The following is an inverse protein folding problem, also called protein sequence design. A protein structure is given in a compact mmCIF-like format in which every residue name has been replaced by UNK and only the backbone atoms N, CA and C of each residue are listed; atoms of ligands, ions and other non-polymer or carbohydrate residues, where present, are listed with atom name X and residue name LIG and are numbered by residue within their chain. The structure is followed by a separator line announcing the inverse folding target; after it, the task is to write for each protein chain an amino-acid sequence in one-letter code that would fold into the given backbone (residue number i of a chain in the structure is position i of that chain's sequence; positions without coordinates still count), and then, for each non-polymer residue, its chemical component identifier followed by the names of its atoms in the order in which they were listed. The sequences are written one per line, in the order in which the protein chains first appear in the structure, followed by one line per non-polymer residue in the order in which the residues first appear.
data_IF_868781841588
#
_entry.id   IF_868781841588
#
_cell.length_a   1.000
_cell.length_b   1.000
_cell.length_c   1.000
_cell.angle_alpha   90.00
_cell.angle_beta   90.00
_cell.angle_gamma   90.00
#
_symmetry.space_group_name_H-M   'P 1'
#
loop_
_entity.id
_entity.type
_entity.pdbx_description
1 polymer ?
#
# COMPACT_ATOMS: atom_id res chain seq x y z
N UNK A 1 41.18 5.01 55.90
CA UNK A 1 42.30 5.77 55.03
C UNK A 1 43.08 4.73 54.66
N UNK A 2 43.70 4.86 53.24
CA UNK A 2 44.40 3.71 52.52
C UNK A 2 43.45 2.87 51.19
N UNK A 3 43.81 4.01 49.74
CA UNK A 3 43.47 3.12 48.37
C UNK A 3 44.57 2.44 48.09
N UNK A 4 44.69 1.85 46.68
CA UNK A 4 45.55 1.23 46.29
C UNK A 4 45.06 0.21 44.97
N UNK A 5 45.60 -0.05 43.64
CA UNK A 5 45.31 0.60 42.76
C UNK A 5 45.00 0.14 41.79
N UNK A 6 45.12 0.58 40.19
CA UNK A 6 44.88 0.72 38.88
C UNK A 6 46.00 -0.50 38.48
N UNK A 7 45.70 -1.12 37.52
CA UNK A 7 46.15 -1.70 36.00
C UNK A 7 46.00 -1.07 34.98
N UNK A 8 47.37 -1.08 34.02
CA UNK A 8 47.39 -0.42 32.96
C UNK A 8 48.26 -1.21 31.82
N UNK A 9 47.61 -1.48 30.83
CA UNK A 9 47.98 -1.77 29.13
C UNK A 9 48.95 -2.73 28.86
N UNK A 10 49.72 -3.57 27.72
CA UNK A 10 49.28 -2.85 26.76
C UNK A 10 48.76 -3.14 25.11
N UNK A 11 49.03 -1.99 24.36
CA UNK A 11 49.29 -2.42 22.87
C UNK A 11 50.15 -3.30 22.24
N UNK A 12 49.85 -4.05 21.22
CA UNK A 12 50.58 -4.16 19.99
C UNK A 12 51.00 -5.62 19.36
N UNK A 13 50.39 -5.68 17.88
CA UNK A 13 51.28 -6.72 16.92
C UNK A 13 50.62 -6.40 16.16
N UNK A 14 51.56 -5.51 14.37
CA UNK A 14 51.17 -5.81 13.21
C UNK A 14 51.72 -7.33 13.25
N UNK A 15 51.24 -8.12 12.41
CA UNK A 15 52.12 -8.73 10.87
C UNK A 15 50.74 -8.60 9.73
N UNK A 16 51.90 -8.08 8.54
CA UNK A 16 51.17 -8.19 6.87
C UNK A 16 50.88 -9.58 6.61
N UNK A 17 50.65 -10.36 5.24
CA UNK A 17 51.16 -11.18 5.34
C UNK A 17 50.29 -11.40 3.84
N UNK A 18 50.54 -11.32 2.30
CA UNK A 18 50.72 -11.14 1.46
C UNK A 18 50.16 -12.80 0.92
N UNK A 19 49.24 -12.99 0.32
CA UNK A 19 49.30 -14.08 -1.03
C UNK A 19 48.00 -14.93 -1.51
N UNK A 20 48.21 -14.87 -2.64
CA UNK A 20 47.31 -14.71 -3.76
C UNK A 20 46.80 -16.35 -4.35
N UNK A 21 45.50 -16.05 -4.86
CA UNK A 21 44.89 -17.32 -6.65
C UNK A 21 44.74 -18.25 -5.79
N UNK A 22 43.60 -18.46 -6.17
CA UNK A 22 43.48 -20.02 -7.30
C UNK A 22 41.78 -19.74 -7.73
N UNK A 23 41.52 -19.91 -8.98
CA UNK A 23 40.33 -19.90 -9.66
C UNK A 23 40.60 -21.06 -10.23
N UNK A 24 39.50 -22.01 -9.81
CA UNK A 24 38.64 -23.24 -10.33
C UNK A 24 37.22 -23.02 -10.71
N UNK A 25 37.87 -23.03 -12.43
CA UNK A 25 36.33 -23.53 -13.56
C UNK A 25 36.03 -24.69 -12.88
N UNK A 26 34.82 -25.04 -13.15
CA UNK A 26 34.16 -26.46 -13.38
C UNK A 26 33.50 -26.24 -14.43
N UNK A 27 33.25 -27.22 -15.39
CA UNK A 27 32.66 -26.80 -16.94
C UNK A 27 32.18 -28.20 -16.50
N UNK A 28 30.91 -28.01 -17.32
CA UNK A 28 30.29 -28.98 -18.31
C UNK A 28 29.24 -30.03 -17.47
N UNK A 29 27.90 -30.48 -17.48
CA UNK A 29 27.26 -30.85 -19.39
C UNK A 29 26.29 -30.16 -19.54
N UNK A 30 25.69 -29.93 -20.96
CA UNK A 30 24.34 -29.87 -20.91
C UNK A 30 23.53 -30.80 -21.35
N UNK A 31 22.19 -30.86 -21.35
CA UNK A 31 21.50 -32.38 -22.16
C UNK A 31 19.86 -31.56 -22.30
N UNK A 32 19.73 -30.95 -23.17
CA UNK A 32 18.30 -31.94 -24.09
C UNK A 32 16.89 -31.93 -23.45
N UNK A 33 16.00 -31.15 -23.52
CA UNK A 33 15.98 -30.66 -24.88
C UNK A 33 14.06 -31.13 -25.15
N UNK A 34 13.22 -30.36 -25.53
CA UNK A 34 11.68 -30.92 -25.93
C UNK A 34 11.33 -29.93 -27.05
N UNK A 35 12.09 -29.65 -28.25
CA UNK A 35 11.22 -29.00 -29.46
C UNK A 35 10.15 -30.02 -29.94
N UNK A 36 8.98 -28.99 -29.25
CA UNK A 36 7.40 -29.95 -30.26
C UNK A 36 6.67 -29.37 -31.28
N UNK A 37 7.70 -29.11 -32.37
CA UNK A 37 7.15 -29.50 -33.81
C UNK A 37 5.82 -30.29 -33.72
N UNK A 38 4.79 -29.78 -34.25
CA UNK A 38 3.99 -30.39 -34.88
C UNK A 38 3.73 -30.48 -36.65
N UNK A 39 3.62 -31.46 -37.43
CA UNK A 39 3.70 -31.00 -38.77
C UNK A 39 2.45 -31.80 -39.27
N UNK A 40 1.45 -31.05 -39.97
CA UNK A 40 0.90 -31.33 -40.92
C UNK A 40 0.12 -30.33 -41.37
N UNK A 41 0.50 -29.46 -42.75
CA UNK A 41 -0.37 -29.49 -43.86
C UNK A 41 0.06 -29.04 -44.93
N UNK A 42 0.32 -30.51 -46.27
CA UNK A 42 0.68 -30.57 -47.19
C UNK A 42 -0.11 -31.60 -47.68
N UNK A 43 -1.40 -31.64 -48.39
CA UNK A 43 -1.58 -32.12 -49.34
C UNK A 43 -3.23 -31.79 -50.25
N UNK A 44 -2.95 -30.57 -50.63
CA UNK A 44 -3.97 -30.97 -51.88
C UNK A 44 -3.54 -28.69 -52.42
N UNK A 45 -3.01 -29.39 -53.61
CA UNK A 45 -2.23 -28.01 -54.26
C UNK A 45 -3.62 -26.95 -54.65
N UNK A 46 -3.10 -25.86 -54.33
CA UNK A 46 -3.54 -24.90 -55.35
C UNK A 46 -2.49 -23.77 -55.11
N UNK A 47 -1.97 -22.79 -56.19
CA UNK A 47 -1.11 -21.78 -56.48
C UNK A 47 -1.02 -20.61 -55.25
N UNK A 48 -0.01 -20.64 -54.73
CA UNK A 48 0.64 -19.46 -54.34
C UNK A 48 0.65 -18.08 -55.12
N UNK A 49 -0.21 -16.73 -54.92
CA UNK A 49 0.12 -15.34 -55.34
C UNK A 49 -0.56 -14.08 -54.35
N UNK A 50 0.32 -13.03 -54.25
CA UNK A 50 0.20 -12.35 -52.84
C UNK A 50 -1.08 -11.56 -53.12
N UNK A 51 -1.53 -10.76 -51.58
CA UNK A 51 -1.45 -9.23 -51.91
C UNK A 51 -1.67 -8.57 -51.07
N UNK A 52 -0.56 -7.41 -50.42
CA UNK A 52 -0.87 -6.50 -49.28
C UNK A 52 -1.97 -5.79 -49.65
N UNK A 53 -3.16 -5.90 -48.89
CA UNK A 53 -4.13 -4.85 -48.91
C UNK A 53 -4.47 -4.77 -47.56
N UNK A 54 -3.93 -3.63 -46.25
CA UNK A 54 -4.57 -3.28 -45.10
C UNK A 54 -5.70 -2.68 -45.48
N UNK A 55 -6.93 -3.00 -45.22
CA UNK A 55 -8.25 -1.67 -44.48
C UNK A 55 -8.21 -1.42 -43.27
N UNK A 56 -7.82 0.46 -43.51
CA UNK A 56 -8.37 1.40 -42.80
C UNK A 56 -10.07 1.28 -42.40
N UNK A 57 -10.35 0.55 -41.20
CA UNK A 57 -11.74 0.64 -40.59
C UNK A 57 -11.86 2.05 -39.91
N UNK A 58 -12.71 2.75 -39.96
CA UNK A 58 -13.30 3.70 -39.08
C UNK A 58 -13.63 3.14 -37.64
N UNK A 59 -13.73 4.54 -36.67
CA UNK A 59 -13.72 4.41 -35.19
C UNK A 59 -15.30 4.61 -35.49
N UNK A 60 -16.31 3.23 -35.50
CA UNK A 60 -17.42 3.24 -34.78
C UNK A 60 -17.04 3.46 -33.47
N UNK A 61 -18.09 4.04 -32.38
CA UNK A 61 -17.89 4.29 -31.40
C UNK A 61 -19.52 3.74 -31.24
N UNK A 62 -18.30 2.60 -30.07
CA UNK A 62 -19.32 1.57 -28.98
C UNK A 62 -19.82 2.06 -27.66
N UNK A 63 -21.35 1.67 -28.32
CA UNK A 63 -22.15 1.58 -27.10
C UNK A 63 -22.20 1.05 -25.98
N UNK A 64 -21.75 1.49 -24.43
CA UNK A 64 -21.98 1.13 -23.11
C UNK A 64 -21.90 -0.67 -22.85
N UNK A 65 -21.14 -1.08 -23.47
CA UNK A 65 -21.21 -2.67 -22.75
C UNK A 65 -19.94 -2.83 -21.31
N UNK A 66 -20.36 -3.21 -20.46
CA UNK A 66 -19.65 -3.05 -19.31
C UNK A 66 -18.61 -3.97 -19.34
N UNK A 67 -17.32 -3.48 -19.92
CA UNK A 67 -16.52 -4.89 -19.70
C UNK A 67 -16.63 -5.52 -18.67
N UNK A 68 -17.19 -7.11 -18.43
CA UNK A 68 -17.03 -7.33 -17.30
C UNK A 68 -15.48 -7.74 -16.63
N UNK A 69 -15.29 -7.14 -15.36
CA UNK A 69 -14.03 -7.01 -14.92
C UNK A 69 -13.46 -8.29 -15.03
N UNK A 70 -12.67 -9.44 -15.59
CA UNK A 70 -12.55 -10.81 -15.61
C UNK A 70 -11.85 -11.33 -14.47
N UNK A 71 -11.59 -10.17 -13.10
CA UNK A 71 -10.95 -10.78 -12.24
C UNK A 71 -12.24 -10.49 -10.77
N UNK A 72 -13.39 -10.23 -10.87
CA UNK A 72 -14.62 -10.41 -10.34
C UNK A 72 -15.19 -11.32 -11.00
N UNK A 73 -15.03 -12.26 -12.30
CA UNK A 73 -15.98 -13.10 -12.74
C UNK A 73 -14.89 -14.25 -12.28
N UNK A 74 -13.82 -14.23 -11.97
CA UNK A 74 -12.86 -15.36 -11.56
C UNK A 74 -12.94 -15.16 -9.79
N UNK A 75 -12.77 -13.94 -9.07
CA UNK A 75 -13.42 -13.98 -8.05
C UNK A 75 -14.86 -14.73 -7.52
N UNK A 76 -15.91 -14.55 -8.18
CA UNK A 76 -17.20 -14.86 -8.15
C UNK A 76 -17.25 -16.51 -7.64
N UNK A 77 -16.07 -17.31 -8.49
CA UNK A 77 -16.12 -18.84 -9.05
C UNK A 77 -15.19 -19.39 -7.29
N UNK A 78 -14.00 -18.71 -6.67
CA UNK A 78 -13.51 -18.44 -5.96
C UNK A 78 -13.86 -18.01 -4.52
N UNK A 79 -15.12 -17.14 -4.41
CA UNK A 79 -15.44 -16.83 -3.12
C UNK A 79 -16.08 -18.04 -2.17
N UNK A 80 -16.84 -19.01 -2.92
CA UNK A 80 -17.40 -19.98 -1.53
C UNK A 80 -15.69 -21.00 -0.93
N UNK A 81 -14.86 -21.30 -1.87
CA UNK A 81 -13.83 -22.12 -1.38
C UNK A 81 -12.83 -21.01 -0.55
N UNK A 82 -12.55 -19.73 -0.98
CA UNK A 82 -12.21 -19.17 0.03
C UNK A 82 -12.53 -18.29 1.39
N UNK A 83 -14.11 -18.25 1.41
CA UNK A 83 -14.61 -17.89 2.66
C UNK A 83 -15.09 -19.03 3.35
N UNK A 84 -15.20 -20.45 2.49
CA UNK A 84 -14.64 -21.65 3.54
C UNK A 84 -13.13 -21.84 4.23
N UNK A 85 -12.49 -21.49 3.86
CA UNK A 85 -10.99 -21.68 4.03
C UNK A 85 -10.64 -20.14 4.92
N UNK A 86 -11.21 -19.31 4.54
CA UNK A 86 -10.45 -17.89 5.37
C UNK A 86 -11.90 -17.39 5.80
N UNK A 87 -12.82 -17.67 5.56
CA UNK A 87 -13.81 -16.27 6.04
C UNK A 87 -14.57 -16.89 7.85
N UNK A 88 -13.97 -17.77 8.09
CA UNK A 88 -14.31 -17.84 9.96
C UNK A 88 -13.64 -16.60 10.61
N UNK A 89 -12.23 -16.63 10.38
CA UNK A 89 -11.52 -15.41 10.45
C UNK A 89 -11.30 -14.19 10.16
N UNK A 90 -11.78 -14.23 8.83
CA UNK A 90 -11.48 -12.77 7.92
C UNK A 90 -13.03 -12.02 7.64
N UNK A 91 -13.96 -12.69 8.16
CA UNK A 91 -14.86 -11.93 7.12
C UNK A 91 -15.54 -10.95 8.60
N UNK A 92 -15.31 -11.12 10.12
CA UNK A 92 -15.78 -10.39 10.82
C UNK A 92 -15.36 -9.18 11.10
N UNK A 93 -14.95 -8.83 12.63
CA UNK A 93 -14.43 -7.69 12.83
C UNK A 93 -13.11 -7.70 13.19
N UNK A 94 -12.30 -8.54 13.14
CA UNK A 94 -10.93 -8.98 13.50
C UNK A 94 -9.76 -8.14 12.60
N UNK A 95 -8.62 -7.81 12.77
CA UNK A 95 -7.55 -7.17 12.53
C UNK A 95 -7.53 -7.29 11.12
N UNK A 96 -7.76 -8.47 10.65
CA UNK A 96 -7.81 -8.66 8.95
C UNK A 96 -9.12 -9.49 8.37
N UNK A 97 -9.59 -8.32 8.63
CA UNK A 97 -11.24 -8.47 8.15
C UNK A 97 -11.56 -8.34 6.47
N UNK A 98 -10.40 -9.13 5.63
CA UNK A 98 -10.29 -8.59 4.12
C UNK A 98 -11.49 -9.51 3.21
N UNK A 99 -12.61 -10.02 3.70
CA UNK A 99 -13.49 -10.91 3.39
C UNK A 99 -14.27 -10.22 3.59
N UNK A 100 -14.46 -8.89 4.61
CA UNK A 100 -15.55 -8.31 5.00
C UNK A 100 -17.02 -8.15 3.67
N UNK A 101 -18.02 -8.45 3.94
CA UNK A 101 -18.78 -7.68 3.02
C UNK A 101 -19.54 -6.73 3.27
N UNK A 102 -20.36 -6.19 2.53
CA UNK A 102 -21.21 -6.54 1.17
C UNK A 102 -20.58 -7.50 0.06
N UNK A 103 -19.32 -6.30 -0.24
CA UNK A 103 -19.06 -6.76 -1.52
C UNK A 103 -17.22 -7.03 -1.00
N UNK A 104 -17.06 -8.83 -0.81
CA UNK A 104 -16.11 -8.95 -0.98
C UNK A 104 -14.53 -8.77 -1.72
N UNK A 105 -15.32 -8.93 -2.90
CA UNK A 105 -14.47 -8.65 -4.23
C UNK A 105 -13.80 -6.91 -3.67
N UNK A 106 -14.74 -6.24 -3.44
CA UNK A 106 -13.95 -4.70 -3.34
C UNK A 106 -12.96 -4.96 -2.37
N UNK A 107 -13.50 -5.70 -1.11
CA UNK A 107 -12.74 -5.31 0.31
C UNK A 107 -11.45 -6.43 -0.27
N UNK A 108 -11.06 -7.40 -0.64
CA UNK A 108 -9.85 -8.30 -0.82
C UNK A 108 -9.05 -7.33 -1.79
N UNK A 109 -8.70 -7.06 -3.16
CA UNK A 109 -8.65 -6.22 -3.71
C UNK A 109 -8.04 -5.24 -3.52
N UNK A 110 -8.80 -4.03 -2.48
CA UNK A 110 -8.23 -3.16 -1.88
C UNK A 110 -7.39 -3.53 -0.45
N UNK A 111 -6.83 -4.65 -0.39
CA UNK A 111 -6.39 -4.83 0.44
C UNK A 111 -5.07 -5.15 0.55
N UNK A 112 -3.73 -4.54 1.10
CA UNK A 112 -2.13 -4.07 0.98
C UNK A 112 -1.77 -5.85 1.10
N UNK A 113 -0.72 -5.53 -0.25
CA UNK A 113 -0.43 -7.01 -0.79
C UNK A 113 -0.92 -8.25 -1.09
N UNK A 114 -2.13 -8.14 -1.28
CA UNK A 114 -3.38 -9.20 -1.52
C UNK A 114 -2.99 -9.32 -2.98
N UNK A 115 -3.19 -7.92 -3.80
CA UNK A 115 -3.52 -7.90 -5.33
C UNK A 115 -1.97 -6.92 -5.34
N UNK A 116 -0.75 -7.55 -6.20
CA UNK A 116 0.72 -6.82 -6.09
C UNK A 116 0.62 -7.20 -7.73
N UNK A 117 2.12 -6.82 -8.14
CA UNK A 117 2.08 -7.00 -9.66
C UNK A 117 2.99 -8.59 -10.25
N UNK A 118 3.74 -8.97 -9.12
CA UNK A 118 3.64 -10.37 -9.26
C UNK A 118 3.36 -11.38 -8.16
N UNK A 119 1.89 -11.80 -8.85
CA UNK A 119 1.21 -12.57 -8.28
C UNK A 119 1.57 -13.58 -6.89
N UNK A 120 2.70 -14.20 -7.48
CA UNK A 120 3.47 -15.27 -6.66
C UNK A 120 3.54 -14.96 -5.23
N UNK A 121 4.38 -13.34 -5.11
CA UNK A 121 4.32 -12.82 -4.12
C UNK A 121 3.01 -12.22 -3.01
N UNK A 122 2.06 -12.54 -3.83
CA UNK A 122 0.83 -11.81 -2.82
C UNK A 122 0.51 -12.73 -1.51
N UNK A 123 0.20 -11.93 -0.50
CA UNK A 123 0.11 -12.06 1.11
C UNK A 123 -1.24 -13.60 1.14
N UNK A 124 -1.81 -13.66 -0.04
CA UNK A 124 -2.84 -14.98 -0.26
C UNK A 124 -2.24 -16.07 -0.43
N UNK A 125 -0.74 -16.22 -0.97
CA UNK A 125 -0.47 -17.42 -1.62
C UNK A 125 0.47 -17.58 -0.84
N UNK A 126 1.28 -16.67 -0.01
CA UNK A 126 2.78 -16.03 1.00
C UNK A 126 2.56 -16.74 2.42
N UNK A 127 1.44 -16.10 3.17
CA UNK A 127 1.31 -16.43 4.46
C UNK A 127 0.48 -17.30 5.19
N UNK A 128 -0.33 -17.90 4.44
CA UNK A 128 -1.13 -19.39 4.85
C UNK A 128 -0.09 -20.55 4.51
N UNK A 129 1.04 -20.45 4.52
CA UNK A 129 2.15 -21.65 4.09
C UNK A 129 2.83 -22.44 5.36
N UNK A 130 3.50 -23.61 5.00
CA UNK A 130 3.67 -24.40 6.20
C UNK A 130 4.80 -23.61 6.63
N UNK A 131 4.89 -23.33 8.27
CA UNK A 131 6.09 -22.61 8.81
C UNK A 131 5.98 -21.47 9.21
N UNK A 132 4.79 -20.46 8.13
CA UNK A 132 4.46 -19.45 8.18
C UNK A 132 3.68 -18.90 9.60
N UNK A 133 3.49 -17.96 10.17
CA UNK A 133 3.30 -17.49 11.71
C UNK A 133 1.30 -17.78 11.61
N UNK A 134 1.07 -18.21 10.64
CA UNK A 134 -0.67 -17.84 10.00
C UNK A 134 -0.91 -19.19 11.03
N UNK A 135 -2.13 -18.45 12.35
CA UNK A 135 -2.54 -19.85 12.72
C UNK A 135 -3.70 -20.91 12.50
N UNK A 136 -4.15 -19.75 10.95
CA UNK A 136 -5.30 -21.01 9.89
C UNK A 136 -4.87 -22.21 9.09
N UNK A 137 -5.63 -23.06 8.56
CA UNK A 137 -5.24 -24.08 7.47
C UNK A 137 -4.03 -23.62 6.85
N UNK A 138 -3.43 -24.70 6.14
CA UNK A 138 -2.39 -24.79 5.30
C UNK A 138 -3.33 -24.19 4.11
N UNK A 139 -2.95 -23.64 2.71
CA UNK A 139 -3.81 -23.48 1.40
C UNK A 139 -3.65 -24.94 1.13
N UNK A 140 -4.94 -25.68 0.64
CA UNK A 140 -5.05 -26.57 -0.18
C UNK A 140 -4.52 -26.47 -1.82
N UNK A 141 -4.37 -27.65 -2.67
CA UNK A 141 -3.33 -26.92 -3.84
C UNK A 141 -4.52 -26.72 -5.21
N UNK A 142 -5.58 -26.97 -4.81
CA UNK A 142 -6.57 -26.29 -5.56
C UNK A 142 -7.16 -25.19 -5.61
N UNK A 143 -7.19 -24.82 -4.21
CA UNK A 143 -7.48 -23.32 -3.63
C UNK A 143 -6.04 -22.78 -4.11
N UNK A 144 -5.12 -22.82 -3.84
CA UNK A 144 -3.95 -22.15 -4.30
C UNK A 144 -3.74 -21.74 -5.53
N UNK A 145 -4.08 -22.33 -6.76
CA UNK A 145 -4.28 -22.64 -8.33
C UNK A 145 -5.30 -21.60 -8.19
N UNK A 146 -6.16 -21.97 -8.17
CA UNK A 146 -7.40 -20.97 -8.46
C UNK A 146 -7.14 -19.59 -7.90
N UNK A 147 -6.58 -18.94 -6.33
CA UNK A 147 -6.11 -17.85 -6.37
C UNK A 147 -5.03 -17.21 -7.43
N UNK A 148 -4.08 -17.93 -7.47
CA UNK A 148 -2.94 -17.71 -8.24
C UNK A 148 -3.39 -17.22 -9.62
N UNK A 149 -4.30 -18.33 -10.55
CA UNK A 149 -5.05 -17.77 -11.23
C UNK A 149 -5.68 -16.38 -11.62
N UNK A 150 -6.66 -16.53 -10.37
CA UNK A 150 -7.24 -14.95 -10.55
C UNK A 150 -6.51 -13.64 -9.91
N UNK A 151 -5.46 -14.17 -9.20
CA UNK A 151 -4.01 -12.94 -9.10
C UNK A 151 -3.34 -12.50 -10.18
N UNK A 152 -3.44 -13.58 -11.29
CA UNK A 152 -2.77 -13.28 -12.24
C UNK A 152 -3.37 -12.35 -13.21
N UNK A 153 -4.42 -12.52 -12.96
CA UNK A 153 -5.82 -11.62 -14.43
C UNK A 153 -6.19 -10.11 -13.38
N UNK A 154 -5.84 -10.16 -12.16
CA UNK A 154 -5.60 -8.83 -11.36
C UNK A 154 -4.39 -8.32 -11.35
N UNK A 155 -3.39 -9.28 -11.57
CA UNK A 155 -1.97 -7.97 -12.22
C UNK A 155 -1.49 -7.59 -13.44
N UNK A 156 -2.20 -8.58 -14.42
CA UNK A 156 -2.22 -7.80 -15.67
C UNK A 156 -3.06 -6.23 -16.13
N UNK A 157 -3.71 -6.38 -14.77
CA UNK A 157 -4.67 -4.98 -14.91
C UNK A 157 -3.67 -4.28 -14.59
N UNK A 158 -2.34 -4.16 -13.83
CA UNK A 158 -1.48 -3.83 -13.30
C UNK A 158 -0.54 -3.11 -13.87
N UNK A 159 -0.24 -3.92 -15.42
CA UNK A 159 0.89 -4.03 -15.59
C UNK A 159 0.79 -3.52 -17.47
N UNK A 160 -0.56 -2.88 -17.45
CA UNK A 160 -0.52 -2.27 -18.71
C UNK A 160 -0.54 -0.77 -18.16
N UNK A 161 0.42 -0.07 -17.55
CA UNK A 161 1.04 1.29 -17.21
C UNK A 161 1.80 0.84 -18.13
N UNK A 162 1.96 1.70 -19.51
CA UNK A 162 2.96 2.23 -20.30
C UNK A 162 4.10 2.99 -19.17
N UNK A 163 5.51 2.30 -19.29
CA UNK A 163 6.29 3.10 -18.65
C UNK A 163 6.60 4.66 -19.16
N UNK A 164 6.30 5.78 -19.14
CA UNK A 164 6.19 6.96 -19.06
C UNK A 164 5.47 8.10 -17.74
N UNK A 165 4.97 6.80 -16.70
CA UNK A 165 4.56 7.70 -15.37
C UNK A 165 5.24 6.68 -14.63
N UNK A 166 6.76 7.07 -14.22
CA UNK A 166 7.42 6.40 -12.43
C UNK A 166 7.12 7.13 -11.80
N UNK A 167 6.77 8.24 -11.49
CA UNK A 167 5.94 8.81 -11.04
C UNK A 167 4.48 8.71 -9.95
N UNK A 168 4.03 7.59 -10.11
CA UNK A 168 2.52 7.25 -9.71
C UNK A 168 2.32 6.48 -8.62
N UNK A 169 1.49 6.08 -7.38
CA UNK A 169 0.93 5.57 -6.83
C UNK A 169 0.32 4.13 -7.65
N UNK A 170 0.59 2.77 -7.06
CA UNK A 170 0.05 1.77 -7.66
C UNK A 170 -1.81 1.65 -7.83
N UNK A 171 -2.21 1.65 -8.88
CA UNK A 171 -3.27 1.27 -8.85
C UNK A 171 -4.25 0.46 -7.82
N UNK A 172 -5.27 1.02 -7.22
CA UNK A 172 -5.96 -0.03 -6.09
C UNK A 172 -7.10 0.62 -6.01
N UNK A 173 -8.51 -0.22 -6.27
CA UNK A 173 -10.24 -0.23 -5.89
C UNK A 173 -10.27 0.48 -4.67
N UNK A 174 -11.03 1.97 -5.07
CA UNK A 174 -10.72 2.52 -3.72
C UNK A 174 -12.33 1.94 -3.01
N UNK A 175 -12.22 1.77 -1.82
CA UNK A 175 -13.21 1.79 -0.80
C UNK A 175 -14.36 2.83 -0.73
N UNK A 176 -15.27 2.84 -0.14
CA UNK A 176 -15.87 3.72 0.57
C UNK A 176 -15.38 4.35 1.58
N UNK A 177 -15.65 5.59 1.91
CA UNK A 177 -15.28 5.89 3.44
C UNK A 177 -13.46 6.50 3.14
N UNK A 178 -12.74 6.31 3.64
CA UNK A 178 -11.63 6.05 4.43
C UNK A 178 -10.58 5.51 3.60
N UNK A 179 -9.67 6.08 2.65
CA UNK A 179 -8.31 5.55 1.83
C UNK A 179 -7.03 6.50 2.32
N UNK A 180 -5.78 5.63 2.22
CA UNK A 180 -4.41 5.77 2.05
C UNK A 180 -3.87 5.03 0.90
N UNK A 181 -3.01 6.29 0.33
CA UNK A 181 -2.07 5.40 -0.83
C UNK A 181 -0.83 5.66 -0.40
N UNK A 182 0.25 4.72 -0.25
CA UNK A 182 1.35 4.88 0.29
C UNK A 182 2.51 5.16 -0.83
N UNK A 183 2.96 6.45 -0.57
CA UNK A 183 4.41 6.89 -1.71
C UNK A 183 5.54 6.31 -1.20
N UNK A 184 5.66 5.18 -0.67
CA UNK A 184 6.90 4.47 -0.38
C UNK A 184 6.71 3.68 -1.81
N UNK A 185 6.22 3.73 -2.20
CA UNK A 185 6.42 2.30 -3.28
C UNK A 185 7.07 3.35 -5.03
N UNK A 186 7.52 4.77 -5.04
CA UNK A 186 7.94 5.60 -5.50
C UNK A 186 9.49 5.45 -5.16
N UNK A 187 9.76 5.01 -3.91
CA UNK A 187 11.28 4.60 -3.70
C UNK A 187 11.66 4.74 -2.09
N UNK A 188 12.91 3.66 -1.71
CA UNK A 188 12.79 3.78 -0.18
C UNK A 188 13.15 5.30 0.82
N UNK A 189 13.17 6.34 -0.01
CA UNK A 189 12.89 8.14 0.51
C UNK A 189 11.72 8.66 0.60
N UNK A 190 10.72 7.92 0.01
CA UNK A 190 9.56 8.52 0.27
C UNK A 190 8.73 7.52 1.64
N UNK A 191 9.38 6.44 1.95
CA UNK A 191 8.61 5.38 3.14
C UNK A 191 8.38 6.27 4.38
N UNK A 192 6.91 5.95 4.13
CA UNK A 192 5.82 6.57 5.12
C UNK A 192 5.17 8.20 4.54
N UNK A 193 5.89 8.13 3.87
CA UNK A 193 4.71 9.81 3.21
C UNK A 193 3.99 8.91 2.05
N UNK A 194 2.41 9.33 2.41
CA UNK A 194 1.40 8.80 2.04
C UNK A 194 0.35 10.11 1.30
N UNK A 195 -0.38 9.63 0.31
CA UNK A 195 -1.80 10.58 0.10
C UNK A 195 -2.69 9.60 0.69
N UNK A 196 -3.78 10.84 1.47
CA UNK A 196 -5.26 10.34 2.31
C UNK A 196 -6.42 10.78 1.50
N UNK A 197 -7.70 10.21 1.28
CA UNK A 197 -8.69 10.71 1.23
C UNK A 197 -9.83 10.07 1.55
N UNK A 198 -11.29 10.54 1.62
CA UNK A 198 -12.02 9.80 1.69
C UNK A 198 -13.38 9.44 0.48
N UNK A 199 -13.38 8.00 -0.18
CA UNK A 199 -14.16 8.37 -1.76
C UNK A 199 -15.68 7.45 -0.96
N UNK A 200 -16.70 8.20 -2.19
CA UNK A 200 -17.98 7.63 -2.15
C UNK A 200 -18.16 7.93 -3.32
N UNK A 201 -18.83 6.53 -4.12
CA UNK A 201 -19.21 6.30 -5.31
C UNK A 201 -20.74 6.98 -5.43
N UNK A 202 -20.69 8.02 -6.19
CA UNK A 202 -22.31 9.26 -6.38
C UNK A 202 -22.95 8.21 -7.73
N UNK A 203 -22.22 8.08 -8.60
CA UNK A 203 -22.84 6.99 -9.43
C UNK A 203 -21.78 5.89 -10.14
N UNK A 204 -22.82 5.26 -11.02
CA UNK A 204 -21.88 4.02 -11.78
C UNK A 204 -20.65 4.77 -12.86
N UNK A 205 -20.83 6.48 -13.06
CA UNK A 205 -19.60 7.14 -13.72
C UNK A 205 -18.86 8.16 -12.73
N UNK A 206 -19.34 8.32 -11.30
CA UNK A 206 -18.88 9.26 -10.71
C UNK A 206 -18.27 8.71 -9.11
N UNK A 207 -16.80 9.21 -9.29
CA UNK A 207 -16.33 9.16 -7.64
C UNK A 207 -16.19 10.56 -7.15
N UNK A 208 -16.52 10.59 -6.03
CA UNK A 208 -16.16 11.90 -5.14
C UNK A 208 -14.96 11.65 -4.32
N UNK A 209 -14.02 11.98 -4.09
CA UNK A 209 -13.20 12.14 -3.37
C UNK A 209 -13.17 13.55 -2.74
N UNK A 210 -13.08 13.54 -0.86
CA UNK A 210 -12.93 14.87 -0.41
C UNK A 210 -12.03 14.47 0.81
N UNK A 211 -11.41 15.77 1.04
CA UNK A 211 -10.10 15.90 2.64
C UNK A 211 -8.99 15.42 1.55
N UNK A 212 -8.33 15.71 0.69
CA UNK A 212 -7.39 14.85 0.06
C UNK A 212 -6.08 15.36 0.59
N UNK A 213 -5.32 15.04 0.89
CA UNK A 213 -3.88 15.34 2.31
C UNK A 213 -2.56 14.56 1.49
N UNK A 214 -2.00 14.98 1.30
CA UNK A 214 -0.51 14.51 1.70
C UNK A 214 0.35 14.63 2.86
N UNK A 215 0.78 13.76 3.01
CA UNK A 215 1.62 13.46 4.47
C UNK A 215 3.32 13.14 4.18
N UNK A 216 3.68 13.78 4.77
CA UNK A 216 5.36 13.57 4.81
C UNK A 216 5.81 12.65 6.11
N UNK A 217 7.07 12.51 5.82
CA UNK A 217 8.16 11.38 7.21
C UNK A 217 8.59 12.64 8.01
N UNK A 218 8.80 12.28 9.02
CA UNK A 218 9.93 12.87 10.19
C UNK A 218 11.44 13.12 9.18
N UNK A 219 11.66 12.27 8.60
CA UNK A 219 13.20 12.54 8.08
C UNK A 219 12.89 13.53 6.72
N UNK A 220 11.91 13.53 5.97
CA UNK A 220 11.99 13.85 4.67
C UNK A 220 10.84 14.99 4.84
N UNK A 221 11.16 16.18 4.07
CA UNK A 221 9.49 16.43 3.83
C UNK A 221 9.30 16.16 2.01
N UNK A 222 8.42 16.70 1.28
CA UNK A 222 7.97 16.60 0.12
C UNK A 222 7.53 18.17 -0.42
N UNK A 223 7.88 17.55 -1.73
CA UNK A 223 7.51 18.81 -2.52
C UNK A 223 6.58 17.98 -3.67
N UNK A 224 5.26 18.60 -4.09
CA UNK A 224 4.58 17.64 -4.71
C UNK A 224 3.78 18.92 -5.73
N UNK A 225 4.25 18.53 -6.93
CA UNK A 225 3.78 19.39 -7.95
C UNK A 225 2.63 18.89 -8.96
N UNK A 226 1.72 19.22 -9.45
CA UNK A 226 0.82 19.25 -10.22
C UNK A 226 0.88 17.17 -9.92
N UNK A 227 -0.02 16.85 -9.08
CA UNK A 227 -0.50 15.57 -8.83
C UNK A 227 -1.90 15.02 -9.60
N UNK A 228 -1.89 14.48 -10.59
CA UNK A 228 -3.04 13.73 -11.09
C UNK A 228 -4.22 12.77 -10.80
N UNK A 229 -5.11 12.53 -10.95
CA UNK A 229 -5.87 11.43 -10.21
C UNK A 229 -6.21 10.69 -11.33
N UNK A 230 -5.83 9.47 -11.42
CA UNK A 230 -5.73 8.61 -13.13
C UNK A 230 -6.33 7.55 -12.26
N UNK A 231 -8.01 7.37 -13.15
CA UNK A 231 -8.83 6.51 -13.29
C UNK A 231 -8.46 5.32 -14.01
N UNK A 232 -8.04 3.95 -13.20
CA UNK A 232 -8.15 2.89 -14.49
C UNK A 232 -9.26 1.85 -14.27
N UNK A 233 -9.73 2.12 -15.64
CA UNK A 233 -11.24 1.53 -16.00
C UNK A 233 -10.47 -0.20 -16.28
N UNK A 234 -11.77 -1.03 -16.11
CA UNK A 234 -11.10 -2.13 -16.05
C UNK A 234 -10.79 -2.73 -17.24
N UNK A 235 -9.52 -3.56 -18.17
CA UNK A 235 -9.61 -3.48 -19.01
C UNK A 235 -9.49 -2.67 -20.06
N UNK A 236 -8.96 -1.16 -19.69
CA UNK A 236 -9.17 0.21 -20.31
C UNK A 236 -7.72 0.63 -19.98
N UNK A 237 -7.36 1.62 -20.83
CA UNK A 237 -6.21 2.40 -20.85
C UNK A 237 -6.62 3.40 -19.57
N UNK A 238 -5.13 3.73 -18.67
CA UNK A 238 -5.20 4.64 -17.33
C UNK A 238 -5.64 6.59 -18.29
N UNK A 239 -7.21 6.17 -17.65
CA UNK A 239 -7.63 7.73 -18.20
C UNK A 239 -7.92 8.68 -16.96
N UNK A 240 -6.60 9.47 -17.07
CA UNK A 240 -6.57 11.31 -15.94
C UNK A 240 -7.79 11.63 -15.64
N UNK A 241 -7.68 12.32 -15.04
CA UNK A 241 -9.06 13.10 -14.65
C UNK A 241 -9.12 14.35 -15.83
N UNK A 242 -10.57 14.40 -16.36
CA UNK A 242 -10.46 15.17 -17.67
C UNK A 242 -10.87 16.70 -17.21
N UNK A 243 -10.96 16.83 -15.91
CA UNK A 243 -10.70 18.28 -15.44
C UNK A 243 -9.38 18.73 -14.99
N UNK A 244 -8.37 17.82 -14.78
CA UNK A 244 -7.15 17.87 -14.46
C UNK A 244 -7.19 19.08 -13.27
N UNK A 245 -8.27 18.88 -12.39
CA UNK A 245 -8.26 19.12 -10.97
C UNK A 245 -7.65 19.97 -10.18
N UNK A 246 -6.63 18.94 -10.07
CA UNK A 246 -5.57 19.40 -9.15
C UNK A 246 -3.96 19.67 -9.96
N UNK A 247 -4.27 20.67 -11.35
CA UNK A 247 -3.00 21.08 -12.22
C UNK A 247 -2.37 22.85 -11.32
N UNK A 248 -3.16 23.23 -10.31
CA UNK A 248 -2.61 24.39 -9.88
C UNK A 248 -2.02 23.58 -8.20
N UNK A 249 -1.72 22.59 -7.93
CA UNK A 249 -1.21 22.56 -6.80
C UNK A 249 0.33 22.22 -7.18
N UNK A 250 1.45 23.20 -6.45
CA UNK A 250 2.70 23.20 -6.08
C UNK A 250 2.60 23.70 -4.27
N UNK A 251 3.15 22.22 -3.79
CA UNK A 251 2.66 22.40 -2.03
C UNK A 251 4.54 22.38 -2.03
N UNK A 252 4.71 22.46 -0.41
CA UNK A 252 6.06 21.86 -0.20
C UNK A 252 5.44 21.63 1.64
N UNK A 253 5.94 20.33 1.63
CA UNK A 253 5.47 19.63 2.72
C UNK A 253 6.72 19.49 3.66
N UNK A 254 6.56 20.26 4.86
CA UNK A 254 7.44 20.08 5.80
C UNK A 254 8.10 18.70 6.54
N UNK A 255 9.08 18.00 6.85
CA UNK A 255 8.78 17.11 7.43
C UNK A 255 7.98 16.72 8.82
N UNK A 256 7.57 15.35 8.97
CA UNK A 256 6.80 15.36 10.01
C UNK A 256 5.43 16.10 9.90
N UNK A 257 5.04 16.64 8.69
CA UNK A 257 3.65 17.38 8.62
C UNK A 257 2.99 16.84 7.44
N UNK A 258 1.96 17.67 7.02
CA UNK A 258 0.77 17.51 6.29
C UNK A 258 -0.02 18.38 5.16
N UNK A 259 -0.08 18.33 4.33
CA UNK A 259 -0.33 19.43 3.35
C UNK A 259 -1.98 18.54 2.94
N UNK A 260 -2.89 19.44 2.74
CA UNK A 260 -3.85 19.99 1.91
C UNK A 260 -4.19 19.86 0.36
N UNK A 261 -4.00 18.80 -0.59
CA UNK A 261 -3.98 18.90 -1.71
C UNK A 261 -5.75 19.43 -2.21
N UNK A 262 -6.67 19.20 -1.89
CA UNK A 262 -8.12 19.45 -1.73
C UNK A 262 -8.68 19.40 -1.49
N UNK A 263 -10.20 19.68 -1.11
CA UNK A 263 -11.22 19.97 -0.15
C UNK A 263 -12.05 18.66 -0.71
N UNK A 264 -12.41 18.31 -2.05
CA UNK A 264 -12.96 17.87 -3.10
C UNK A 264 -12.83 18.09 -4.54
N UNK A 265 -12.63 16.68 -4.50
CA UNK A 265 -12.47 16.38 -6.20
C UNK A 265 -13.67 15.12 -6.83
N UNK A 266 -13.81 15.93 -7.85
CA UNK A 266 -15.12 14.87 -8.88
C UNK A 266 -14.56 14.40 -10.10
N UNK A 267 -14.74 13.05 -9.82
CA UNK A 267 -14.12 12.04 -11.30
C UNK A 267 -14.89 11.50 -11.86
N UNK A 268 -15.57 12.22 -13.27
CA UNK A 268 -16.30 12.21 -14.05
C UNK A 268 -16.29 10.90 -14.90
N UNK A 269 -14.85 10.30 -14.90
CA UNK A 269 -15.10 9.16 -16.05
C UNK A 269 -14.54 7.83 -14.74
N UNK A 270 -15.47 8.39 -13.89
CA UNK A 270 -15.06 6.67 -12.66
C UNK A 270 -16.15 5.91 -13.77
N UNK A 271 -15.69 4.36 -13.32
CA UNK A 271 -16.70 3.05 -13.78
C UNK A 271 -16.43 2.37 -12.55
N UNK A 272 -17.40 1.46 -12.25
CA UNK A 272 -17.64 0.30 -11.34
C UNK A 272 -16.14 -0.70 -11.52
N UNK A 273 -15.47 -0.69 -10.22
CA UNK A 273 -14.35 -1.43 -9.79
C UNK A 273 -13.00 -0.99 -10.62
N UNK A 274 -12.92 0.39 -11.27
CA UNK A 274 -11.77 0.93 -11.53
C UNK A 274 -10.54 1.18 -10.54
N UNK A 275 -9.71 0.96 -10.86
CA UNK A 275 -8.61 1.04 -9.58
C UNK A 275 -8.35 3.04 -9.94
N UNK A 276 -7.64 3.69 -8.88
CA UNK A 276 -7.07 4.82 -9.18
C UNK A 276 -5.94 4.85 -8.34
N UNK A 277 -5.54 6.07 -9.22
CA UNK A 277 -3.91 5.86 -8.56
C UNK A 277 -3.63 7.67 -8.66
N UNK A 278 -2.62 7.79 -8.21
CA UNK A 278 -2.23 9.46 -8.01
C UNK A 278 -0.82 9.25 -8.34
N UNK A 279 -0.89 10.41 -9.72
CA UNK A 279 0.54 10.37 -10.37
C UNK A 279 0.67 12.05 -10.29
N UNK A 280 2.44 11.90 -10.42
CA UNK A 280 3.05 13.50 -10.71
C UNK A 280 4.07 13.79 -11.61
N UNK A 281 3.19 15.03 -11.78
CA UNK A 281 4.56 16.01 -12.53
C UNK A 281 5.74 15.58 -11.73
N UNK A 282 6.29 16.17 -10.62
CA UNK A 282 7.07 16.44 -9.99
C UNK A 282 6.67 16.15 -8.44
N UNK A 283 7.91 14.96 -7.66
CA UNK A 283 7.57 15.02 -6.40
C UNK A 283 9.22 14.92 -6.00
N UNK A 284 9.27 15.50 -5.55
CA UNK A 284 10.66 15.52 -4.47
C UNK A 284 10.78 15.60 -2.98
N UNK A 285 11.73 15.25 -2.67
CA UNK A 285 12.15 15.00 -1.36
C UNK A 285 12.76 16.77 -1.23
N UNK A 286 12.28 16.97 0.13
CA UNK A 286 12.57 18.42 0.96
C UNK A 286 13.53 17.71 1.72
N UNK A 287 14.80 18.06 1.84
CA UNK A 287 15.98 17.85 2.24
C UNK A 287 15.91 19.32 3.35
N UNK A 288 15.15 19.80 4.11
CA UNK A 288 14.62 20.74 4.78
C UNK A 288 16.20 19.93 6.55
N UNK A 289 17.29 20.80 7.05
CA UNK A 289 17.13 20.46 7.75
C UNK A 289 15.67 20.26 8.50
N UNK A 290 15.54 19.30 9.48
CA UNK A 290 13.92 19.47 10.30
C UNK A 290 13.91 21.09 10.51
N UNK A 291 13.35 21.41 10.44
CA UNK A 291 12.95 22.55 11.26
C UNK A 291 13.03 22.29 12.48
N UNK A 292 13.81 23.49 13.03
CA UNK A 292 13.48 23.00 14.75
C UNK A 292 12.68 23.68 15.39
N UNK A 293 11.54 23.81 14.22
CA UNK A 293 9.99 23.80 14.76
C UNK A 293 9.27 22.88 13.77
N UNK A 294 9.94 22.05 13.52
CA UNK A 294 8.86 20.82 13.21
C UNK A 294 8.03 20.73 14.20
N UNK A 295 6.84 20.94 14.11
CA UNK A 295 5.78 20.95 14.93
C UNK A 295 5.86 19.69 16.14
N UNK A 296 6.73 20.06 17.12
CA UNK A 296 6.89 18.74 17.60
C UNK A 296 5.77 18.66 18.35
N UNK A 297 5.88 17.24 19.46
CA UNK A 297 5.19 17.14 20.63
C UNK A 297 4.37 18.53 21.27
N UNK A 298 3.37 19.04 20.60
CA UNK A 298 3.30 20.54 21.71
C UNK A 298 2.67 20.22 23.22
N UNK A 299 2.40 19.03 23.14
CA UNK A 299 2.25 18.60 24.32
C UNK A 299 2.89 17.24 24.76
N UNK A 300 4.18 16.77 25.16
CA UNK A 300 4.69 15.83 25.29
C UNK A 300 4.31 14.77 26.68
N UNK A 301 3.76 15.85 27.68
CA UNK A 301 3.39 15.69 29.03
C UNK A 301 2.35 14.80 28.69
N UNK A 302 0.77 14.93 28.27
CA UNK A 302 -0.26 14.58 28.05
C UNK A 302 0.20 13.34 26.68
N UNK A 303 0.70 13.46 25.81
CA UNK A 303 1.11 12.37 24.82
C UNK A 303 1.64 10.82 26.17
N UNK A 304 2.66 11.48 26.79
CA UNK A 304 2.68 10.67 27.70
C UNK A 304 2.06 9.73 28.62
N UNK A 305 1.83 10.79 29.41
CA UNK A 305 0.77 10.30 30.65
C UNK A 305 -0.53 9.61 29.69
N UNK A 306 -1.12 9.83 28.85
CA UNK A 306 -2.71 9.36 28.31
C UNK A 306 -2.08 8.46 26.95
N UNK A 307 -1.25 8.77 25.91
CA UNK A 307 -1.26 8.08 24.44
C UNK A 307 0.07 7.04 24.44
N UNK A 308 1.19 7.21 25.01
CA UNK A 308 2.25 6.61 24.68
C UNK A 308 1.77 5.41 25.27
N UNK A 309 1.15 4.64 26.36
CA UNK A 309 1.37 3.32 26.72
C UNK A 309 0.38 2.59 25.49
N UNK A 310 -0.41 3.75 25.42
CA UNK A 310 -2.14 2.80 24.36
C UNK A 310 -1.17 2.64 23.11
N UNK A 311 -0.26 3.13 22.65
CA UNK A 311 0.77 3.19 21.29
C UNK A 311 1.39 1.83 21.50
N UNK A 312 2.49 1.43 22.56
CA UNK A 312 2.84 0.24 22.70
C UNK A 312 2.00 -0.58 23.12
N UNK A 313 1.01 -0.61 23.60
CA UNK A 313 0.05 -1.87 23.63
C UNK A 313 -0.68 -2.60 22.40
N UNK A 314 -1.00 -1.52 21.50
CA UNK A 314 -1.89 -1.36 20.53
C UNK A 314 -1.45 -1.64 19.17
N UNK A 315 -0.36 -0.34 19.11
CA UNK A 315 0.26 -0.35 17.77
C UNK A 315 1.60 -0.43 17.55
N UNK A 316 2.25 -0.82 18.77
CA UNK A 316 3.62 -0.80 18.49
C UNK A 316 4.33 -2.33 17.97
N UNK A 317 3.68 -3.32 17.95
CA UNK A 317 3.49 -4.65 17.19
C UNK A 317 3.85 -4.47 15.95
N UNK A 318 3.09 -3.55 15.50
CA UNK A 318 3.58 -3.40 13.72
C UNK A 318 4.45 -2.36 13.54
N UNK A 319 4.04 -0.80 14.33
CA UNK A 319 4.79 0.36 13.83
C UNK A 319 6.10 0.63 14.34
N UNK A 320 6.34 -0.29 15.30
CA UNK A 320 7.54 -0.13 16.33
C UNK A 320 8.53 -0.90 15.46
N UNK A 321 8.51 -1.13 14.05
CA UNK A 321 9.87 -2.27 13.46
C UNK A 321 9.19 -3.75 13.48
N UNK A 322 8.33 -4.37 13.80
CA UNK A 322 7.73 -5.79 13.55
C UNK A 322 7.27 -5.42 11.67
N UNK A 323 6.21 -4.55 11.06
CA UNK A 323 6.23 -4.51 10.20
C UNK A 323 6.83 -2.68 9.53
N UNK A 324 7.87 -3.67 8.35
CA UNK A 324 8.36 -2.39 7.65
C UNK A 324 7.56 -1.53 7.17
N UNK A 325 6.40 -1.37 6.35
CA UNK A 325 5.20 -1.28 5.79
C UNK A 325 4.42 -0.08 6.80
N UNK A 326 4.52 -0.41 7.70
CA UNK A 326 3.28 -0.23 9.02
C UNK A 326 4.31 0.88 9.94
N UNK A 327 5.78 0.65 9.64
CA UNK A 327 6.56 1.73 10.43
C UNK A 327 6.90 3.36 9.69
N UNK A 328 6.66 2.67 8.02
CA UNK A 328 6.79 3.79 6.89
C UNK A 328 5.98 4.42 7.43
N UNK A 329 4.27 3.81 7.25
CA UNK A 329 3.22 4.88 7.23
C UNK A 329 3.83 5.59 8.57
N UNK A 330 3.84 4.97 9.67
CA UNK A 330 3.81 6.09 11.03
C UNK A 330 4.60 5.62 11.75
N UNK A 331 5.82 5.94 12.03
CA UNK A 331 7.08 5.42 12.70
C UNK A 331 6.72 5.34 14.36
N UNK A 332 6.81 4.45 14.96
CA UNK A 332 6.39 4.01 16.23
C UNK A 332 8.10 3.31 17.10
N UNK A 333 8.70 3.40 16.03
CA UNK A 333 9.92 2.61 16.80
C UNK A 333 11.14 3.18 18.42
N UNK A 334 10.11 4.33 18.06
CA UNK A 334 10.99 5.65 19.43
C UNK A 334 9.96 5.59 20.41
N UNK A 335 8.90 4.98 20.27
CA UNK A 335 7.61 5.18 21.89
C UNK A 335 8.64 4.49 22.66
N UNK A 336 8.90 4.84 23.77
CA UNK A 336 9.53 4.71 25.54
C UNK A 336 10.84 4.85 25.10
N UNK A 337 11.63 5.39 24.04
CA UNK A 337 13.08 5.42 24.04
C UNK A 337 13.11 7.08 23.91
N UNK A 338 12.53 7.77 22.82
CA UNK A 338 12.88 8.88 22.71
C UNK A 338 11.10 9.72 22.14
N UNK A 339 10.02 9.90 23.22
CA UNK A 339 8.68 9.71 23.23
C UNK A 339 8.49 11.45 22.60
N UNK A 340 9.32 12.32 22.39
CA UNK A 340 9.57 13.51 21.64
C UNK A 340 9.03 13.37 20.34
N UNK A 341 9.88 12.24 19.53
CA UNK A 341 10.25 12.04 18.05
C UNK A 341 9.24 11.06 17.90
N UNK A 342 8.32 10.03 18.96
CA UNK A 342 7.55 9.34 18.40
C UNK A 342 6.16 9.93 18.69
N UNK A 343 5.76 10.95 19.39
CA UNK A 343 4.68 11.88 19.26
C UNK A 343 4.35 12.66 18.21
N UNK A 344 5.54 13.79 17.84
CA UNK A 344 5.71 14.35 16.58
C UNK A 344 5.65 13.21 15.50
N UNK A 345 6.12 11.68 15.28
CA UNK A 345 5.63 11.23 14.00
C UNK A 345 4.09 11.00 14.30
N UNK A 346 3.23 10.54 15.26
CA UNK A 346 1.92 10.35 15.48
C UNK A 346 0.60 11.54 15.25
N UNK A 347 1.61 12.63 15.70
CA UNK A 347 0.52 13.84 15.44
C UNK A 347 0.24 14.25 14.10
N UNK A 348 1.40 13.59 13.12
CA UNK A 348 1.10 13.63 11.88
C UNK A 348 -0.50 13.39 11.46
N UNK A 349 -0.95 11.87 12.53
CA UNK A 349 -2.23 11.38 11.77
C UNK A 349 -3.12 12.07 12.93
N UNK A 350 -3.49 12.85 13.14
CA UNK A 350 -4.40 13.21 14.44
C UNK A 350 -4.85 14.41 13.82
N UNK A 351 -6.06 14.81 14.24
CA UNK A 351 -6.80 16.07 13.80
C UNK A 351 -7.03 16.56 15.46
N UNK A 352 -6.25 17.47 15.66
CA UNK A 352 -7.09 18.23 17.00
C UNK A 352 -7.90 19.26 16.96
N UNK A 353 -8.88 19.73 15.78
CA UNK A 353 -10.06 20.62 16.45
C UNK A 353 -10.66 19.64 16.34
N UNK A 354 -10.96 18.28 15.98
CA UNK A 354 -11.59 17.09 15.88
C UNK A 354 -11.06 15.74 16.41
N UNK A 355 -10.90 15.42 17.92
CA UNK A 355 -9.84 14.31 17.94
C UNK A 355 -10.58 12.93 17.27
N UNK A 356 -12.30 12.89 17.57
CA UNK A 356 -12.85 11.75 17.01
C UNK A 356 -12.58 11.28 15.27
N UNK A 357 -12.31 12.32 14.86
CA UNK A 357 -11.66 12.19 13.15
C UNK A 357 -10.29 12.01 12.84
N UNK A 358 -9.62 12.08 13.84
CA UNK A 358 -8.00 11.82 13.62
C UNK A 358 -8.09 10.67 12.94
N UNK A 359 -7.18 9.90 11.54
CA UNK A 359 -6.45 8.78 10.81
C UNK A 359 -6.62 7.85 12.12
N UNK A 360 -5.86 7.83 12.93
CA UNK A 360 -5.37 6.65 13.81
C UNK A 360 -7.20 6.06 14.39
N UNK A 361 -8.11 6.93 14.59
CA UNK A 361 -9.18 5.94 15.20
C UNK A 361 -9.75 6.03 13.62
N UNK A 362 -10.04 6.67 12.63
CA UNK A 362 -10.60 6.06 11.47
C UNK A 362 -10.55 5.03 10.97
N UNK A 363 -9.28 4.77 11.03
CA UNK A 363 -8.62 3.53 10.44
C UNK A 363 -8.88 2.58 11.48
N UNK A 364 -8.45 2.09 12.73
CA UNK A 364 -8.13 1.77 13.51
C UNK A 364 -9.77 1.06 13.70
N UNK A 365 -11.08 2.01 13.64
CA UNK A 365 -12.08 1.30 13.99
C UNK A 365 -12.30 0.33 13.63
N UNK A 366 -13.29 -0.93 14.54
CA UNK A 366 -13.60 -1.98 14.94
C UNK A 366 -15.10 -2.48 13.71
N UNK A 367 -15.79 -1.07 13.63
CA UNK A 367 -16.61 -0.96 12.94
C UNK A 367 -16.48 -0.39 11.70
N UNK A 368 -15.36 0.51 11.45
CA UNK A 368 -14.91 1.60 10.32
C UNK A 368 -14.67 0.40 9.49
N UNK A 369 -14.86 0.69 8.13
CA UNK A 369 -14.30 0.38 6.65
C UNK A 369 -12.83 0.65 5.81
N UNK A 370 -12.54 1.05 6.74
CA UNK A 370 -10.71 1.68 6.50
C UNK A 370 -10.20 0.20 6.11
N UNK A 371 -8.99 0.30 5.11
CA UNK A 371 -8.55 -0.86 4.82
C UNK A 371 -6.60 -1.00 5.97
N UNK A 372 -7.14 -0.96 7.50
CA UNK A 372 -6.25 -1.13 7.98
C UNK A 372 -6.06 -2.66 8.58
N UNK A 373 -4.98 -3.14 8.59
CA UNK A 373 -4.82 -4.66 8.95
C UNK A 373 -4.89 -4.91 10.67
N UNK A 374 -5.71 -3.58 11.37
CA UNK A 374 -5.42 -4.14 12.82
C UNK A 374 -6.54 -2.98 13.13
N UNK A 375 -7.83 -3.71 13.82
CA UNK A 375 -8.83 -2.87 14.36
C UNK A 375 -9.51 -3.48 15.40
N UNK A 376 -8.72 -3.37 16.47
CA UNK A 376 -8.75 -4.39 17.84
C UNK A 376 -9.38 -5.40 18.32
N UNK A 377 -8.94 -6.41 17.39
CA UNK A 377 -9.55 -7.49 17.49
C UNK A 377 -11.39 -7.98 17.17
N UNK A 378 -11.96 -6.78 16.81
CA UNK A 378 -13.31 -6.57 16.81
C UNK A 378 -13.78 -6.37 17.66
N UNK A 379 -13.32 -5.94 19.07
CA UNK A 379 -13.65 -5.22 20.19
C UNK A 379 -13.69 -3.98 20.37
N UNK A 380 -15.17 -3.13 20.26
CA UNK A 380 -15.26 -2.11 20.64
C UNK A 380 -14.85 -1.34 21.69
N UNK A 381 -15.01 -1.68 22.95
CA UNK A 381 -15.13 -1.77 24.28
C UNK A 381 -13.26 -1.40 24.25
N UNK A 382 -12.29 -2.39 24.18
CA UNK A 382 -11.14 -1.76 23.46
C UNK A 382 -10.66 -0.44 23.29
N UNK A 383 -11.07 -0.33 21.96
CA UNK A 383 -11.55 0.49 20.86
C UNK A 383 -11.56 1.71 21.23
N UNK A 384 -13.10 1.94 22.35
CA UNK A 384 -13.19 2.82 22.54
C UNK A 384 -12.50 3.23 23.96
N UNK A 385 -12.18 2.68 24.43
CA UNK A 385 -11.33 2.76 25.73
C UNK A 385 -9.55 3.91 24.88
N UNK A 386 -9.37 3.22 24.25
CA UNK A 386 -7.78 3.61 23.43
C UNK A 386 -8.36 5.10 23.18
N UNK A 387 -9.53 5.53 22.50
CA UNK A 387 -10.02 6.22 21.46
C UNK A 387 -9.61 7.59 22.50
N UNK A 388 -10.83 7.05 23.96
CA UNK A 388 -10.99 7.84 25.09
C UNK A 388 -9.85 8.26 25.67
N UNK A 389 -8.88 7.73 26.38
CA UNK A 389 -7.19 8.15 26.33
C UNK A 389 -6.42 8.77 25.29
N UNK A 390 -6.01 8.87 24.42
CA UNK A 390 -5.87 9.62 23.54
C UNK A 390 -6.24 10.03 22.85
N UNK A 391 -7.40 10.71 22.66
CA UNK A 391 -7.97 11.99 22.54
C UNK A 391 -7.82 12.89 23.75
N UNK A 392 -7.38 12.79 24.68
CA UNK A 392 -7.07 13.93 25.85
C UNK A 392 -5.64 14.29 25.24
N UNK A 393 -4.48 13.36 24.54
CA UNK A 393 -3.64 14.34 24.53
C UNK A 393 -3.62 15.07 23.06
N UNK A 394 -4.37 14.59 22.67
CA UNK A 394 -4.99 14.84 20.93
C UNK A 394 -5.22 16.47 21.10
N UNK A 395 -6.45 16.71 22.33
CA UNK A 395 -6.80 17.95 22.70
C UNK A 395 -6.16 18.96 22.65
N UNK A 396 -4.91 18.50 22.92
CA UNK A 396 -3.71 19.18 24.25
C UNK A 396 -2.63 19.55 23.28
N UNK A 397 -2.76 19.30 21.44
CA UNK A 397 -2.02 19.04 20.84
C UNK A 397 -2.80 20.47 19.68
N UNK A 398 -3.86 21.11 20.18
CA UNK A 398 -4.53 22.74 19.66
C UNK A 398 -3.54 23.72 19.92
#
# INVERSE_FOLDING_TARGET
MKRDPSHSLPDSFLRLGHAARLILMAVVPAASGCAGDNPNCLLNGELCVGDHVSPSSPAEGSPGGASLNPGRAYFAKLEPALVSACGPCHEGTSNTAFLRGPDRYKTVVSWPGIVVKDPATSKLLTYPTEGSSHPGAILEPELRQALLEWLTVEAEALQEQTAESTLATTPRVPISGYNSESLGELGAPYSGMGISFFAEELSKTMLRLTNIQAHSSIINGVKIVHPVAVVHPVGGEPDPDPLDSLAGIDISIAAGASGVLTEVLILSNWSPDAKLSIAFETIELQTGTPDVDVVGCKDLSSFIANAEQQFLLNCSICHGGGNPDAAYAVDMTQLGVDSAAACAQIRNRVNPNDPLKSHIFVTTNPEGNASHPYKFGGDGQSFIAFRSAVSIWIQAEK
#
